data_IF_678203147991
#
_entry.id   IF_678203147991
#
_cell.length_a   1.000
_cell.length_b   1.000
_cell.length_c   1.000
_cell.angle_alpha   90.00
_cell.angle_beta   90.00
_cell.angle_gamma   90.00
#
_symmetry.space_group_name_H-M   'P 1'
#
loop_
_entity.id
_entity.type
_entity.pdbx_description
1 polymer ?
#
# COMPACT_ATOMS: atom_id res chain seq x y z
N UNK A 1 7.89 7.98 19.57
CA UNK A 1 8.28 8.55 20.57
C UNK A 1 8.92 8.08 21.75
N UNK A 2 8.46 7.23 22.42
CA UNK A 2 8.98 6.10 23.47
C UNK A 2 10.03 5.64 23.09
N UNK A 3 10.13 4.85 21.56
CA UNK A 3 11.16 4.00 21.16
C UNK A 3 12.61 4.85 20.68
N UNK A 4 12.03 6.15 20.29
CA UNK A 4 13.02 7.45 20.07
C UNK A 4 14.22 7.84 21.29
N UNK A 5 13.50 7.74 22.75
CA UNK A 5 13.58 8.54 23.50
C UNK A 5 13.73 7.29 24.81
N UNK A 6 13.49 6.20 24.64
CA UNK A 6 14.43 4.94 25.74
C UNK A 6 12.42 5.37 27.26
N UNK A 7 12.48 4.80 27.82
CA UNK A 7 11.34 3.95 28.37
C UNK A 7 11.45 4.89 30.10
N UNK A 8 12.94 5.02 30.34
CA UNK A 8 13.36 5.44 31.35
C UNK A 8 13.06 7.43 31.63
N UNK A 9 13.19 7.75 30.18
CA UNK A 9 13.09 9.14 30.03
C UNK A 9 11.11 9.80 30.48
N UNK A 10 11.01 10.58 31.58
CA UNK A 10 9.91 11.62 32.09
C UNK A 10 9.48 12.18 30.98
N UNK A 11 8.35 11.99 30.26
CA UNK A 11 8.10 12.81 29.31
C UNK A 11 6.57 13.89 29.62
N UNK A 12 6.83 15.16 29.62
CA UNK A 12 5.51 15.64 30.44
C UNK A 12 4.85 15.46 29.12
N UNK A 13 2.97 15.53 29.50
CA UNK A 13 2.05 16.09 28.76
C UNK A 13 2.15 17.08 27.71
N UNK A 14 2.69 18.35 28.51
CA UNK A 14 2.99 19.13 27.70
C UNK A 14 3.81 18.79 26.35
N UNK A 15 5.18 18.51 26.29
CA UNK A 15 5.72 17.94 25.65
C UNK A 15 5.29 16.99 24.03
N UNK A 16 4.07 16.12 24.83
CA UNK A 16 3.26 15.39 23.91
C UNK A 16 2.67 16.20 22.96
N UNK A 17 1.71 17.17 23.68
CA UNK A 17 1.03 17.93 22.82
C UNK A 17 1.71 18.79 21.89
N UNK A 18 2.58 19.22 22.41
CA UNK A 18 3.32 20.06 21.36
C UNK A 18 4.19 19.20 20.13
N UNK A 19 4.26 17.61 20.34
CA UNK A 19 5.07 17.07 19.52
C UNK A 19 3.76 16.85 18.01
N UNK A 20 2.54 16.57 18.37
CA UNK A 20 1.64 15.93 18.05
C UNK A 20 0.72 17.65 16.85
N UNK A 21 1.14 18.71 17.58
CA UNK A 21 0.84 19.91 16.83
C UNK A 21 1.96 20.50 15.51
N UNK A 22 3.37 19.94 15.99
CA UNK A 22 4.20 20.06 15.18
C UNK A 22 4.28 19.00 14.05
N UNK A 23 3.56 17.81 13.82
CA UNK A 23 3.43 16.67 13.18
C UNK A 23 2.59 16.86 12.39
N UNK A 24 1.01 17.75 12.74
CA UNK A 24 0.35 18.32 12.19
C UNK A 24 0.77 19.60 10.79
N UNK A 25 1.62 20.68 11.64
CA UNK A 25 2.26 21.42 10.65
C UNK A 25 2.92 20.82 9.53
N UNK A 26 3.80 19.99 9.98
CA UNK A 26 4.65 19.10 9.10
C UNK A 26 4.21 18.52 8.17
N UNK A 27 2.95 17.61 8.49
CA UNK A 27 2.10 17.48 7.29
C UNK A 27 1.21 18.26 6.03
N UNK A 28 1.46 19.49 6.58
CA UNK A 28 0.16 20.67 5.63
C UNK A 28 2.06 21.07 5.42
N UNK A 29 2.65 21.37 6.05
CA UNK A 29 4.05 21.88 4.84
C UNK A 29 4.20 20.85 3.54
N UNK A 30 4.26 19.77 4.12
CA UNK A 30 5.05 18.89 2.81
C UNK A 30 3.34 18.74 2.32
N UNK A 31 2.43 18.60 2.51
CA UNK A 31 1.24 18.74 1.20
C UNK A 31 0.89 19.97 0.48
N UNK A 32 1.58 21.37 1.23
CA UNK A 32 1.62 22.50 0.32
C UNK A 32 2.67 22.39 -0.93
N UNK A 33 4.19 22.14 -0.36
CA UNK A 33 4.98 22.00 -1.13
C UNK A 33 4.75 20.72 -2.46
N UNK A 34 4.31 20.00 -1.64
CA UNK A 34 3.87 18.51 -2.88
C UNK A 34 2.91 19.07 -4.16
N UNK A 35 1.60 20.03 -3.39
CA UNK A 35 0.98 20.53 -4.20
C UNK A 35 1.98 21.57 -5.61
N UNK A 36 2.40 22.22 -4.82
CA UNK A 36 3.50 23.29 -5.68
C UNK A 36 3.81 22.59 -6.44
N UNK A 37 4.77 21.20 -6.85
CA UNK A 37 5.20 20.68 -7.35
C UNK A 37 4.67 19.87 -8.43
N UNK A 38 3.18 19.06 -7.79
CA UNK A 38 2.33 18.75 -8.71
C UNK A 38 1.65 19.71 -9.87
N UNK A 39 1.52 20.92 -9.26
CA UNK A 39 1.29 22.14 -10.30
C UNK A 39 1.90 22.17 -11.34
N UNK A 40 3.10 22.09 -11.02
CA UNK A 40 3.94 22.80 -12.03
C UNK A 40 3.79 21.65 -12.87
N UNK A 41 4.19 20.15 -12.50
CA UNK A 41 3.94 18.76 -13.78
C UNK A 41 2.91 19.14 -14.38
N UNK A 42 1.61 19.96 -13.89
CA UNK A 42 0.23 19.43 -14.59
C UNK A 42 0.22 20.39 -15.45
N UNK A 43 -0.34 19.65 -17.08
CA UNK A 43 -0.68 20.41 -18.23
C UNK A 43 -2.15 20.80 -18.50
N UNK A 44 -2.61 20.07 -17.16
CA UNK A 44 -4.27 20.02 -17.08
C UNK A 44 -4.76 21.30 -15.92
N UNK A 45 -6.03 21.72 -15.70
CA UNK A 45 -6.22 22.21 -14.45
C UNK A 45 -6.59 21.41 -13.32
N UNK A 46 -7.10 20.22 -13.78
CA UNK A 46 -7.17 19.15 -12.42
C UNK A 46 -5.61 18.21 -12.56
N UNK A 47 -5.19 18.54 -11.38
CA UNK A 47 -3.97 17.52 -11.13
C UNK A 47 -4.32 16.84 -9.78
N UNK A 48 -3.47 15.31 -10.02
CA UNK A 48 -3.27 14.52 -9.05
C UNK A 48 -1.90 14.42 -8.15
N UNK A 49 -2.00 14.83 -7.00
CA UNK A 49 -0.38 14.49 -6.21
C UNK A 49 -0.22 13.20 -6.22
N UNK A 50 0.68 12.81 -6.69
CA UNK A 50 1.52 11.10 -6.70
C UNK A 50 2.32 11.36 -5.96
N UNK A 51 3.20 10.64 -5.52
CA UNK A 51 3.98 9.67 -4.29
C UNK A 51 5.41 10.13 -5.47
N UNK A 52 5.38 10.87 -6.53
CA UNK A 52 6.79 11.39 -7.29
C UNK A 52 6.48 12.93 -6.69
N UNK A 53 5.51 13.45 -6.62
CA UNK A 53 5.67 14.68 -6.41
C UNK A 53 5.60 15.08 -4.47
N UNK A 54 5.57 13.96 -3.77
CA UNK A 54 5.84 13.75 -2.26
C UNK A 54 7.29 13.85 -2.21
N UNK A 55 8.23 12.38 -2.83
CA UNK A 55 9.29 12.97 -2.87
C UNK A 55 10.02 13.96 -3.20
N UNK A 56 9.83 14.69 -4.29
CA UNK A 56 10.60 15.89 -4.79
C UNK A 56 10.36 16.74 -3.85
N UNK A 57 9.01 17.28 -3.18
CA UNK A 57 8.73 17.98 -2.03
C UNK A 57 9.87 17.85 -0.92
N UNK A 58 9.89 16.75 -0.54
CA UNK A 58 10.88 16.02 0.50
C UNK A 58 12.28 16.74 0.49
N UNK A 59 12.65 16.08 -0.96
CA UNK A 59 13.74 16.86 -1.70
C UNK A 59 14.50 18.03 -1.78
N UNK A 60 13.47 19.17 -2.29
CA UNK A 60 13.19 20.41 -2.19
C UNK A 60 13.46 21.11 -0.47
N UNK A 61 12.73 20.54 0.37
CA UNK A 61 12.38 21.11 1.96
C UNK A 61 14.06 20.37 2.11
N UNK A 62 15.22 19.75 1.12
CA UNK A 62 16.26 19.35 2.09
C UNK A 62 15.95 18.11 3.16
N UNK A 63 15.42 17.33 2.92
CA UNK A 63 14.51 16.22 3.87
C UNK A 63 15.14 15.03 2.95
N UNK A 64 16.46 14.82 2.54
CA UNK A 64 16.62 13.63 1.65
C UNK A 64 16.72 12.26 2.39
N UNK A 65 17.12 12.24 3.63
CA UNK A 65 16.80 11.36 4.69
C UNK A 65 15.73 10.54 4.35
N UNK A 66 14.63 11.11 4.10
CA UNK A 66 12.90 10.56 4.53
C UNK A 66 12.65 10.03 2.96
N UNK A 67 13.40 11.19 1.85
CA UNK A 67 13.14 10.59 0.22
C UNK A 67 13.71 9.45 -0.25
N UNK A 68 14.62 9.34 0.53
CA UNK A 68 15.51 7.79 -0.01
C UNK A 68 14.85 6.74 1.19
N UNK A 69 14.25 6.59 1.70
CA UNK A 69 13.10 5.84 2.91
C UNK A 69 12.20 5.54 2.61
N UNK A 70 11.96 6.41 1.70
CA UNK A 70 10.83 6.28 0.90
C UNK A 70 10.38 5.46 -0.24
N UNK A 71 11.56 5.89 -1.18
CA UNK A 71 12.08 5.25 -2.48
C UNK A 71 12.71 3.80 -2.12
N UNK A 72 13.17 3.32 -0.74
CA UNK A 72 13.50 2.12 -0.89
C UNK A 72 12.22 1.36 -0.52
N UNK A 73 11.10 1.73 0.05
CA UNK A 73 9.70 1.11 0.15
C UNK A 73 8.89 0.95 -0.74
N UNK A 74 9.02 1.90 -1.72
CA UNK A 74 8.24 1.70 -3.32
C UNK A 74 8.77 0.96 -4.15
N UNK A 75 10.55 0.34 -4.04
CA UNK A 75 10.93 -0.44 -4.46
C UNK A 75 10.64 -2.13 -4.63
N UNK A 76 10.23 -2.42 -3.31
CA UNK A 76 9.36 -3.33 -2.41
C UNK A 76 7.82 -3.46 -2.48
N UNK A 77 7.67 -2.26 -2.99
CA UNK A 77 6.11 -2.54 -2.82
C UNK A 77 5.55 -2.63 -4.41
N UNK A 78 6.47 -2.13 -5.12
CA UNK A 78 6.14 -2.16 -6.85
C UNK A 78 6.77 -4.05 -7.22
N UNK A 79 7.41 -4.55 -6.43
CA UNK A 79 7.76 -5.64 -6.79
C UNK A 79 6.80 -6.81 -5.85
N UNK A 80 6.07 -6.60 -4.91
CA UNK A 80 5.28 -7.76 -4.60
C UNK A 80 3.75 -6.95 -5.29
N UNK A 81 3.66 -5.95 -5.91
CA UNK A 81 2.49 -5.62 -6.66
C UNK A 81 2.68 -6.22 -8.13
N UNK A 82 4.33 -6.35 -8.79
CA UNK A 82 4.55 -7.36 -10.08
C UNK A 82 4.16 -8.67 -9.79
N UNK A 83 4.38 -9.46 -8.58
CA UNK A 83 4.59 -10.25 -8.08
C UNK A 83 2.45 -11.19 -7.98
N UNK A 84 2.01 -9.96 -7.94
CA UNK A 84 0.49 -10.49 -7.83
C UNK A 84 -0.51 -10.48 -9.04
N UNK A 85 0.50 -9.43 -9.70
CA UNK A 85 -0.02 -9.03 -10.98
C UNK A 85 0.26 -10.85 -12.26
N UNK A 86 1.23 -11.05 -11.96
CA UNK A 86 2.09 -12.34 -12.28
C UNK A 86 1.08 -13.78 -11.74
N UNK A 87 0.76 -13.56 -10.43
CA UNK A 87 0.13 -14.68 -10.38
C UNK A 87 -1.09 -14.52 -10.63
N UNK A 88 -1.83 -13.86 -11.03
CA UNK A 88 -2.90 -13.73 -11.13
C UNK A 88 -2.74 -13.86 -12.77
N UNK A 89 -2.36 -13.21 -13.69
CA UNK A 89 -2.07 -13.27 -15.16
C UNK A 89 -1.68 -15.57 -14.91
N UNK A 90 -0.74 -15.93 -14.34
CA UNK A 90 -0.73 -17.51 -14.28
C UNK A 90 -1.99 -17.97 -14.48
N UNK A 91 -2.89 -17.61 -13.52
CA UNK A 91 -4.26 -17.97 -12.71
C UNK A 91 -5.34 -17.95 -14.14
N UNK A 92 -5.11 -16.37 -14.42
CA UNK A 92 -6.21 -16.63 -15.87
C UNK A 92 -5.68 -17.00 -17.08
N UNK A 93 -4.31 -17.44 -17.43
CA UNK A 93 -4.06 -18.33 -18.48
C UNK A 93 -4.27 -19.97 -17.70
N UNK A 94 -4.40 -20.45 -16.85
CA UNK A 94 -4.39 -21.79 -16.45
C UNK A 94 -5.98 -22.19 -16.82
N UNK A 95 -6.77 -20.79 -16.15
CA UNK A 95 -8.66 -20.72 -16.64
C UNK A 95 -8.74 -20.86 -18.15
N UNK A 96 -8.11 -20.07 -19.12
CA UNK A 96 -8.19 -20.11 -20.56
C UNK A 96 -8.16 -21.51 -21.16
N UNK A 97 -6.80 -22.18 -20.56
CA UNK A 97 -6.55 -23.62 -21.05
C UNK A 97 -7.24 -25.22 -20.87
N UNK A 98 -8.31 -24.88 -20.28
CA UNK A 98 -9.65 -25.78 -19.34
C UNK A 98 -10.47 -25.28 -20.00
N UNK A 99 -11.35 -25.99 -20.86
CA UNK A 99 -12.65 -25.79 -21.28
C UNK A 99 -13.91 -25.89 -20.19
N UNK A 100 -14.33 -24.74 -20.82
CA UNK A 100 -15.84 -24.72 -19.99
C UNK A 100 -16.44 -25.83 -19.49
N UNK A 101 -16.73 -27.05 -20.24
CA UNK A 101 -17.46 -28.34 -19.87
C UNK A 101 -16.17 -29.37 -18.68
N UNK A 102 -15.08 -29.18 -19.22
CA UNK A 102 -13.91 -29.89 -18.41
C UNK A 102 -14.33 -29.23 -16.69
N UNK A 103 -14.49 -27.67 -16.55
CA UNK A 103 -14.68 -27.03 -15.37
C UNK A 103 -15.99 -27.31 -14.80
N UNK A 104 -17.01 -27.66 -15.58
CA UNK A 104 -18.26 -27.86 -14.90
C UNK A 104 -18.70 -29.34 -14.42
N UNK A 105 -17.64 -30.05 -14.72
CA UNK A 105 -17.57 -31.60 -14.81
C UNK A 105 -16.76 -31.70 -13.29
N UNK A 106 -15.55 -31.05 -13.14
CA UNK A 106 -14.55 -30.54 -12.06
C UNK A 106 -15.55 -30.10 -10.60
N UNK A 107 -16.02 -28.84 -10.89
CA UNK A 107 -17.46 -28.79 -9.75
C UNK A 107 -18.45 -29.18 -9.37
N UNK A 108 -18.97 -29.93 -10.24
CA UNK A 108 -19.90 -31.53 -9.69
C UNK A 108 -19.39 -32.41 -8.99
N UNK A 109 -18.44 -32.69 -9.42
CA UNK A 109 -17.65 -33.87 -8.75
C UNK A 109 -17.38 -33.29 -7.20
N UNK A 110 -16.65 -32.06 -7.20
CA UNK A 110 -16.21 -31.35 -6.24
C UNK A 110 -17.59 -31.33 -5.21
N UNK A 111 -18.72 -31.00 -5.91
CA UNK A 111 -19.94 -30.32 -4.83
C UNK A 111 -20.44 -32.29 -4.60
N UNK A 112 -20.09 -33.45 -5.43
CA UNK A 112 -20.81 -34.26 -4.73
C UNK A 112 -20.09 -34.69 -3.61
N UNK A 113 -18.69 -34.55 -3.47
CA UNK A 113 -17.57 -35.22 -2.60
C UNK A 113 -18.07 -34.21 -1.24
N UNK A 114 -18.16 -33.11 -1.01
CA UNK A 114 -18.58 -32.20 0.13
C UNK A 114 -19.52 -32.88 0.33
N UNK A 115 -21.14 -32.64 -0.56
CA UNK A 115 -22.13 -33.62 0.01
C UNK A 115 -22.19 -34.94 0.50
N UNK A 116 -21.32 -36.00 0.26
CA UNK A 116 -20.78 -36.97 0.53
C UNK A 116 -20.39 -36.68 1.95
N UNK A 117 -19.17 -35.98 2.49
CA UNK A 117 -18.28 -35.66 3.52
C UNK A 117 -19.48 -34.97 4.75
N UNK A 118 -20.38 -33.97 3.94
CA UNK A 118 -21.24 -33.61 5.12
C UNK A 118 -22.30 -34.65 5.14
N UNK A 119 -22.67 -35.15 4.66
CA UNK A 119 -23.69 -36.70 5.38
C UNK A 119 -23.14 -37.03 5.91
N UNK A 120 -21.71 -37.68 5.67
CA UNK A 120 -20.95 -38.69 6.65
C UNK A 120 -20.59 -37.95 7.95
N UNK A 121 -20.68 -36.86 8.04
CA UNK A 121 -19.77 -35.80 9.12
C UNK A 121 -21.07 -35.34 10.08
N UNK A 122 -22.62 -35.71 9.21
CA UNK A 122 -23.29 -35.29 10.26
C UNK A 122 -24.32 -34.17 10.26
N UNK A 123 -23.88 -33.19 8.92
CA UNK A 123 -24.91 -32.25 8.78
C UNK A 123 -26.09 -32.24 8.34
#
# INVERSE_FOLDING_TARGET
MREAVGDDVMISKETIDWVNECTGTFLQLIGQEANTVAEKAAKKENYRISHEHVITALENLGMQYYADEIKALQGSMELETQKKKERTASRKTAIQTTSRDELLAEQTALFKQASLKATKEGW
#
